data_IF_499301185769
#
_entry.id   IF_499301185769
#
_cell.length_a   1.000
_cell.length_b   1.000
_cell.length_c   1.000
_cell.angle_alpha   90.00
_cell.angle_beta   90.00
_cell.angle_gamma   90.00
#
_symmetry.space_group_name_H-M   'P 1'
#
loop_
_entity.id
_entity.type
_entity.pdbx_description
1 polymer ?
#
# COMPACT_ATOMS: atom_id res chain seq x y z
N UNK A 1 -3.83 -68.78 -31.90
CA UNK A 1 -3.74 -67.46 -32.18
C UNK A 1 -4.22 -67.23 -30.84
N UNK A 2 -3.08 -66.49 -29.95
CA UNK A 2 -3.19 -66.25 -28.46
C UNK A 2 -2.61 -64.22 -28.62
N UNK A 3 -3.90 -63.93 -27.76
CA UNK A 3 -3.73 -62.26 -27.76
C UNK A 3 -2.75 -61.54 -26.93
N UNK A 4 -2.32 -60.41 -27.21
CA UNK A 4 -1.57 -59.34 -26.19
C UNK A 4 -1.77 -58.25 -26.59
N UNK A 5 -2.55 -57.66 -25.69
CA UNK A 5 -2.71 -56.42 -24.86
C UNK A 5 -2.20 -54.86 -25.51
N UNK A 6 -2.92 -53.86 -25.38
CA UNK A 6 -2.76 -52.47 -25.31
C UNK A 6 -1.83 -52.00 -24.15
N UNK A 7 -0.92 -51.33 -24.91
CA UNK A 7 -0.41 -50.14 -23.69
C UNK A 7 -0.51 -48.78 -24.16
N UNK A 8 -1.59 -47.82 -24.05
CA UNK A 8 -1.64 -46.87 -24.29
C UNK A 8 -0.74 -46.04 -22.95
N UNK A 9 0.71 -45.61 -23.10
CA UNK A 9 1.10 -44.73 -22.08
C UNK A 9 1.37 -43.06 -22.42
N UNK A 10 0.05 -42.61 -22.11
CA UNK A 10 -0.15 -41.40 -21.70
C UNK A 10 0.67 -40.66 -20.67
N UNK A 11 1.98 -40.01 -20.85
CA UNK A 11 3.27 -39.89 -19.57
C UNK A 11 2.08 -38.57 -19.61
N UNK A 12 1.48 -37.79 -18.66
CA UNK A 12 1.06 -36.56 -18.15
C UNK A 12 1.71 -36.36 -16.48
N UNK A 13 2.95 -35.55 -17.48
CA UNK A 13 3.64 -34.61 -16.47
C UNK A 13 2.73 -33.56 -15.82
N UNK A 14 1.94 -34.25 -14.28
CA UNK A 14 1.29 -32.80 -13.83
C UNK A 14 2.63 -31.99 -13.18
N UNK A 15 2.70 -30.51 -13.72
CA UNK A 15 3.71 -29.72 -13.36
C UNK A 15 2.98 -29.21 -11.71
N UNK A 16 3.39 -29.63 -10.87
CA UNK A 16 3.22 -29.24 -9.53
C UNK A 16 3.44 -27.50 -9.56
N UNK A 17 3.07 -26.84 -9.54
CA UNK A 17 3.05 -25.32 -9.29
C UNK A 17 3.10 -25.65 -7.70
N UNK A 18 4.02 -25.07 -7.02
CA UNK A 18 4.27 -24.96 -5.86
C UNK A 18 3.56 -23.57 -5.51
N UNK A 19 2.77 -23.05 -4.76
CA UNK A 19 2.96 -21.02 -4.57
C UNK A 19 4.18 -21.04 -4.10
N UNK A 20 4.30 -20.15 -5.34
CA UNK A 20 5.75 -19.09 -4.87
C UNK A 20 5.24 -18.09 -3.89
N UNK A 21 5.49 -18.47 -2.95
CA UNK A 21 5.57 -17.77 -1.62
C UNK A 21 6.47 -17.09 -1.77
N UNK A 22 6.92 -16.07 -2.78
CA UNK A 22 7.69 -15.29 -2.47
C UNK A 22 7.81 -14.39 -1.26
N UNK A 23 8.83 -14.53 -0.48
CA UNK A 23 8.82 -14.63 0.79
C UNK A 23 8.75 -13.26 0.89
N UNK A 24 7.56 -11.84 1.03
CA UNK A 24 7.63 -10.82 1.46
C UNK A 24 8.92 -10.15 1.67
N UNK A 25 9.87 -9.30 0.85
CA UNK A 25 10.97 -8.76 0.81
C UNK A 25 11.09 -7.43 1.81
N UNK A 26 12.38 -7.76 2.41
CA UNK A 26 12.92 -6.51 3.37
C UNK A 26 12.99 -5.63 2.59
N UNK A 27 12.56 -4.34 3.26
CA UNK A 27 12.58 -2.89 2.83
C UNK A 27 12.66 -1.76 3.42
N UNK A 28 13.38 -0.66 3.15
CA UNK A 28 13.25 0.42 4.12
C UNK A 28 13.58 1.60 3.03
N UNK A 29 11.95 2.77 3.31
CA UNK A 29 11.76 3.81 2.29
C UNK A 29 11.65 5.16 2.89
N UNK A 30 11.79 6.22 2.09
CA UNK A 30 11.54 7.24 2.54
C UNK A 30 10.90 8.50 1.47
N UNK A 31 9.61 8.88 1.15
CA UNK A 31 9.69 9.69 0.40
C UNK A 31 8.93 11.33 0.69
N UNK A 32 9.32 12.06 0.11
CA UNK A 32 8.29 13.56 0.20
C UNK A 32 7.49 13.07 -0.72
N UNK A 33 6.00 13.50 -0.02
CA UNK A 33 5.10 13.56 -0.91
C UNK A 33 4.57 15.00 -1.20
N UNK A 34 4.57 15.68 -2.27
CA UNK A 34 4.32 16.95 -2.87
C UNK A 34 2.73 17.32 -2.53
N UNK A 35 2.48 18.82 -2.47
CA UNK A 35 0.98 19.19 -2.53
C UNK A 35 0.51 19.15 -4.67
N UNK A 36 -0.43 18.94 -4.21
CA UNK A 36 -1.06 19.26 -5.37
C UNK A 36 -1.39 20.65 -6.07
N UNK A 37 -2.10 21.17 -6.87
CA UNK A 37 -2.63 22.56 -6.79
C UNK A 37 -3.38 22.73 -5.84
N UNK A 38 -4.18 22.20 -5.26
CA UNK A 38 -5.53 21.92 -4.44
C UNK A 38 -4.81 22.25 -3.17
N UNK A 39 -4.02 21.38 -2.97
CA UNK A 39 -2.78 21.13 -1.97
C UNK A 39 -2.30 22.53 -1.67
N UNK A 40 -1.70 23.12 -2.17
CA UNK A 40 -0.84 24.16 -2.36
C UNK A 40 -1.97 25.32 -1.94
N UNK A 41 -3.24 25.32 -2.22
CA UNK A 41 -4.11 26.27 -1.63
C UNK A 41 -3.88 25.92 -0.15
N UNK A 42 -4.17 25.10 0.43
CA UNK A 42 -4.23 24.96 1.81
C UNK A 42 -2.57 24.63 2.17
N UNK A 43 -1.69 24.80 2.15
CA UNK A 43 -0.26 24.88 2.16
C UNK A 43 0.04 23.17 2.40
N UNK A 44 -0.43 22.33 1.98
CA UNK A 44 -0.40 21.10 2.11
C UNK A 44 0.97 20.32 1.84
N UNK A 45 1.81 19.76 3.08
CA UNK A 45 2.91 18.76 2.79
C UNK A 45 3.05 17.42 3.01
N UNK A 46 3.31 16.40 2.65
CA UNK A 46 3.04 14.88 2.88
C UNK A 46 5.14 14.50 3.47
N UNK A 47 4.73 13.34 3.99
CA UNK A 47 6.08 12.61 4.04
C UNK A 47 5.22 10.93 4.16
N UNK A 48 5.85 9.79 3.67
CA UNK A 48 5.47 8.82 3.47
C UNK A 48 6.86 8.07 4.05
N UNK A 49 6.84 6.89 4.98
CA UNK A 49 7.60 5.88 4.90
C UNK A 49 7.41 4.45 5.17
N UNK A 50 7.58 3.31 4.80
CA UNK A 50 7.94 1.75 4.27
C UNK A 50 8.70 1.35 5.47
N UNK A 51 8.34 0.28 5.97
CA UNK A 51 9.28 -0.80 6.35
C UNK A 51 9.06 -1.94 6.08
N UNK A 52 9.52 -2.96 5.60
CA UNK A 52 9.49 -4.64 5.76
C UNK A 52 10.55 -5.03 7.11
N UNK A 53 10.29 -5.93 7.55
CA UNK A 53 11.72 -6.60 7.62
C UNK A 53 11.61 -8.25 8.36
N UNK A 54 11.93 -8.95 8.60
CA UNK A 54 11.84 -10.65 9.37
C UNK A 54 10.78 -11.00 8.07
N UNK A 55 10.97 -10.95 6.76
CA UNK A 55 10.33 -11.36 5.47
C UNK A 55 8.64 -10.97 5.35
N UNK A 56 8.50 -9.46 5.88
CA UNK A 56 6.98 -9.35 5.69
C UNK A 56 6.25 -9.00 7.10
N UNK A 57 7.33 -10.21 7.82
CA UNK A 57 6.46 -10.74 9.39
C UNK A 57 5.98 -9.09 10.22
N UNK A 58 6.99 -8.01 9.75
CA UNK A 58 7.02 -6.85 10.59
C UNK A 58 6.83 -5.77 9.67
N UNK A 59 5.65 -5.11 9.30
CA UNK A 59 5.31 -3.96 7.95
C UNK A 59 5.16 -2.80 8.96
N UNK A 60 5.47 -1.40 8.61
CA UNK A 60 5.30 -0.14 9.28
C UNK A 60 5.18 0.38 8.01
N UNK A 61 3.78 1.50 7.75
CA UNK A 61 3.67 2.35 6.70
C UNK A 61 2.70 3.86 7.35
N UNK A 62 3.19 4.22 7.15
CA UNK A 62 3.51 5.83 7.72
C UNK A 62 3.34 7.16 7.09
N UNK A 63 2.53 7.56 7.17
CA UNK A 63 1.76 8.97 6.19
C UNK A 63 1.73 10.07 7.43
N UNK A 64 2.46 11.36 7.34
CA UNK A 64 2.50 12.26 7.67
C UNK A 64 2.13 13.49 7.30
N UNK A 65 0.96 14.27 7.32
CA UNK A 65 0.69 15.66 6.67
C UNK A 65 0.64 16.85 7.49
N UNK A 66 1.29 18.02 6.86
CA UNK A 66 0.77 19.23 7.48
C UNK A 66 0.01 19.96 6.34
N UNK A 67 -0.73 20.69 7.09
CA UNK A 67 -2.18 21.05 6.68
C UNK A 67 -2.71 22.51 6.86
N UNK A 68 -3.24 23.64 6.17
CA UNK A 68 -3.68 24.48 6.67
C UNK A 68 -5.20 24.10 6.68
N UNK A 69 -5.78 23.77 7.45
CA UNK A 69 -7.41 23.40 7.90
C UNK A 69 -7.77 23.20 9.05
N UNK A 70 -8.91 23.19 9.34
CA UNK A 70 -9.26 23.03 11.03
C UNK A 70 -9.39 21.89 11.54
N UNK A 71 -8.86 22.10 12.47
CA UNK A 71 -8.80 20.90 13.47
C UNK A 71 -10.02 19.92 13.22
N UNK A 72 -9.79 18.80 13.81
CA UNK A 72 -10.55 17.64 13.38
C UNK A 72 -11.33 17.40 11.55
N UNK A 73 -10.65 18.14 10.98
CA UNK A 73 -10.35 17.75 9.62
C UNK A 73 -10.10 16.25 9.33
N UNK A 74 -10.77 15.48 8.56
CA UNK A 74 -10.61 14.25 8.39
C UNK A 74 -9.69 14.32 6.55
N UNK A 75 -8.54 13.26 6.87
CA UNK A 75 -8.25 13.44 5.24
C UNK A 75 -8.11 11.56 5.24
N UNK A 76 -8.45 11.11 3.79
CA UNK A 76 -8.13 9.67 3.87
C UNK A 76 -6.74 9.50 3.07
N UNK A 77 -5.86 8.73 3.02
CA UNK A 77 -4.63 8.37 2.87
C UNK A 77 -5.01 6.96 1.82
N UNK A 78 -4.74 6.87 0.99
CA UNK A 78 -4.42 5.45 -0.19
C UNK A 78 -3.01 5.68 -1.05
N UNK A 79 -2.81 4.11 -0.76
CA UNK A 79 -1.81 3.30 -1.55
C UNK A 79 -2.03 2.26 -2.87
N UNK A 80 -1.47 2.44 -4.17
CA UNK A 80 -1.29 1.77 -5.13
C UNK A 80 -2.90 1.46 -5.57
N UNK A 81 -4.01 1.98 -5.07
CA UNK A 81 -5.28 2.13 -5.65
C UNK A 81 -6.61 1.07 -4.78
N UNK A 82 -7.58 1.41 -4.99
CA UNK A 82 -8.66 0.74 -4.54
C UNK A 82 -9.35 1.59 -3.37
N UNK A 83 -9.41 1.28 -1.80
CA UNK A 83 -9.92 1.58 -0.56
C UNK A 83 -8.92 2.34 -0.18
N UNK A 84 -9.22 2.79 0.61
CA UNK A 84 -8.23 4.55 1.87
C UNK A 84 -7.45 2.91 2.92
N UNK A 85 -6.12 3.29 2.61
CA UNK A 85 -5.22 3.07 3.58
C UNK A 85 -6.00 2.89 5.30
N UNK A 86 -5.98 4.03 5.50
CA UNK A 86 -6.80 4.59 6.66
C UNK A 86 -7.12 6.33 6.52
N UNK A 87 -7.31 6.75 7.63
CA UNK A 87 -7.63 8.20 7.80
C UNK A 87 -6.93 8.75 8.82
N UNK A 88 -6.61 10.01 8.41
CA UNK A 88 -6.36 10.99 9.24
C UNK A 88 -7.20 12.04 9.95
N UNK A 89 -6.61 12.18 11.26
CA UNK A 89 -7.56 13.72 11.87
C UNK A 89 -6.26 14.35 12.25
N UNK A 90 -6.62 15.83 11.33
CA UNK A 90 -6.03 17.09 11.88
C UNK A 90 -6.07 17.77 13.18
N UNK A 91 -4.65 17.50 13.67
CA UNK A 91 -4.42 18.77 15.02
C UNK A 91 -3.72 19.25 14.97
N UNK A 92 -3.71 20.71 15.35
CA UNK A 92 -2.90 21.90 14.99
C UNK A 92 -1.89 22.02 13.82
N UNK A 93 -2.55 21.45 12.24
CA UNK A 93 -2.16 21.52 11.11
C UNK A 93 -1.17 20.24 10.98
N UNK A 94 -1.33 19.54 12.01
CA UNK A 94 -0.30 18.22 11.33
C UNK A 94 -1.75 17.37 11.12
N UNK A 95 -1.33 16.14 10.61
CA UNK A 95 -1.89 14.37 11.15
C UNK A 95 -0.76 13.45 10.77
N UNK A 96 -1.26 12.66 10.84
CA UNK A 96 -0.38 11.20 11.14
C UNK A 96 -0.95 9.76 10.92
N UNK A 97 -0.94 9.10 10.14
CA UNK A 97 -1.73 7.71 9.66
C UNK A 97 -0.12 7.12 10.37
N UNK A 98 -0.43 5.85 11.38
CA UNK A 98 0.67 4.94 11.47
C UNK A 98 0.01 3.73 11.31
N UNK A 99 0.05 3.03 10.24
CA UNK A 99 -0.42 1.52 10.56
C UNK A 99 1.49 0.54 10.60
N UNK A 100 0.63 -0.92 11.66
CA UNK A 100 1.42 -1.91 11.45
C UNK A 100 0.77 -2.98 11.24
N UNK A 101 2.17 -4.33 11.11
CA UNK A 101 1.33 -5.48 11.04
C UNK A 101 0.06 -5.75 12.50
N UNK A 102 -0.95 -6.74 12.09
CA UNK A 102 -1.25 -7.16 10.55
C UNK A 102 -1.51 -5.80 9.96
N UNK A 103 -1.53 -5.51 8.50
CA UNK A 103 -1.93 -4.26 7.50
C UNK A 103 -3.57 -4.60 7.56
N UNK A 104 -4.37 -3.59 6.99
CA UNK A 104 -5.39 -3.67 6.42
C UNK A 104 -5.21 -3.75 4.97
N UNK A 105 -6.85 -4.81 5.09
CA UNK A 105 -6.68 -5.68 4.14
C UNK A 105 -6.29 -4.85 2.18
N UNK A 106 -6.98 -3.46 2.85
CA UNK A 106 -6.66 -2.47 1.25
C UNK A 106 -5.21 -2.35 1.20
N UNK A 107 -4.67 -2.77 2.03
CA UNK A 107 -3.11 -2.37 1.83
C UNK A 107 -1.83 -2.97 1.65
N UNK A 108 -1.69 -2.97 -0.11
CA UNK A 108 -0.63 -3.94 -0.17
C UNK A 108 0.33 -4.06 0.70
N UNK A 109 0.85 -4.98 0.63
CA UNK A 109 2.63 -5.57 1.17
C UNK A 109 3.60 -3.94 1.38
N UNK A 110 4.16 -3.41 2.36
CA UNK A 110 4.47 -2.18 2.50
C UNK A 110 5.83 -1.91 1.28
N UNK A 111 6.39 -3.24 0.60
CA UNK A 111 7.36 -2.85 0.08
C UNK A 111 7.15 -3.00 -1.62
N UNK A 112 5.63 -3.44 -1.50
CA UNK A 112 5.33 -2.74 -3.40
C UNK A 112 4.40 -1.73 -3.28
N UNK A 113 4.64 -0.57 -2.49
CA UNK A 113 4.02 0.63 -2.38
C UNK A 113 4.50 1.03 -3.57
N UNK A 114 3.87 1.59 -4.31
CA UNK A 114 4.58 2.53 -5.53
C UNK A 114 4.16 4.06 -4.97
N UNK A 115 2.38 4.30 -5.32
CA UNK A 115 2.45 5.65 -5.14
C UNK A 115 1.17 5.55 -3.93
N UNK A 116 1.37 7.17 -3.20
CA UNK A 116 0.51 7.00 -2.20
C UNK A 116 -0.08 8.50 -2.43
N UNK A 117 -1.11 8.74 -2.27
CA UNK A 117 -2.03 9.88 -2.52
C UNK A 117 -2.64 10.16 -0.87
N UNK A 118 -3.25 11.94 -0.74
CA UNK A 118 -4.31 11.69 0.57
C UNK A 118 -5.58 13.05 -0.43
N UNK A 119 -6.66 12.00 0.12
CA UNK A 119 -7.88 13.09 -0.32
C UNK A 119 -8.41 13.70 1.00
N UNK A 120 -9.29 14.73 0.92
CA UNK A 120 -10.49 14.86 1.37
C UNK A 120 -11.56 13.70 1.68
N UNK A 121 -12.39 13.61 2.99
CA UNK A 121 -13.37 12.73 3.14
C UNK A 121 -13.99 11.93 1.70
N UNK A 122 -14.70 13.16 1.02
CA UNK A 122 -15.73 13.15 0.09
C UNK A 122 -14.72 12.28 -1.25
N UNK A 123 -13.55 12.32 -1.19
CA UNK A 123 -12.67 11.68 -2.02
C UNK A 123 -12.51 12.75 -3.76
N UNK A 124 -13.04 13.85 -3.57
CA UNK A 124 -13.26 14.54 -4.26
C UNK A 124 -11.67 15.82 -4.99
N UNK A 125 -11.18 15.90 -3.47
CA UNK A 125 -10.00 16.64 -3.88
C UNK A 125 -8.46 16.06 -3.32
N UNK A 126 -7.49 15.88 -4.09
CA UNK A 126 -6.84 15.62 -3.75
C UNK A 126 -5.68 16.18 -3.22
N UNK A 127 -5.12 16.75 -1.70
CA UNK A 127 -4.09 17.53 -1.41
C UNK A 127 -2.65 16.92 -1.94
N UNK A 128 -2.61 15.91 -1.51
CA UNK A 128 -1.12 15.46 -2.00
C UNK A 128 -0.70 14.21 -2.47
N UNK A 129 -0.07 13.84 -3.32
CA UNK A 129 0.33 12.66 -4.34
C UNK A 129 2.17 12.67 -4.79
N UNK A 130 2.19 11.69 -4.87
CA UNK A 130 3.44 11.00 -4.71
C UNK A 130 3.90 9.65 -4.44
N UNK A 131 5.38 9.25 -4.65
CA UNK A 131 5.35 7.63 -5.19
C UNK A 131 7.01 7.91 -4.15
N UNK A 132 7.60 6.49 -4.06
CA UNK A 132 8.88 5.99 -3.59
C UNK A 132 9.47 5.80 -4.57
#
# INVERSE_FOLDING_TARGET
MKGLFICLLAASLAAFALPNDAAAADCTDRTSLPATPDGEAVAAVGFAYIRSIDQGSQQTFVVQVAVDVPDGTQLLVFANGGDPAGTITIALGTGTLMLSSPLPAGLAEVCEIGRIWVTDVEETTTLIDGSF
#
